data_IF_702030420693
#
_entry.id   IF_702030420693
#
_cell.length_a   1.000
_cell.length_b   1.000
_cell.length_c   1.000
_cell.angle_alpha   90.00
_cell.angle_beta   90.00
_cell.angle_gamma   90.00
#
_symmetry.space_group_name_H-M   'P 1'
#
loop_
_entity.id
_entity.type
_entity.pdbx_description
1 polymer ?
#
# COMPACT_ATOMS: atom_id res chain seq x y z
N UNK A 1 9.92 -21.14 19.82
CA UNK A 1 11.47 -21.34 20.14
C UNK A 1 11.93 -20.33 21.37
N UNK A 2 11.72 -20.52 22.49
CA UNK A 2 12.17 -19.88 23.61
C UNK A 2 13.83 -20.21 24.12
N UNK A 3 14.53 -18.95 23.41
CA UNK A 3 16.10 -19.12 23.87
C UNK A 3 16.40 -19.48 25.06
N UNK A 4 16.74 -20.35 25.78
CA UNK A 4 16.88 -20.81 27.16
C UNK A 4 18.71 -20.25 26.98
N UNK A 5 18.98 -18.76 27.61
CA UNK A 5 19.97 -18.52 27.78
C UNK A 5 20.74 -19.17 28.80
N UNK A 6 22.36 -19.79 28.54
CA UNK A 6 23.16 -21.01 29.95
C UNK A 6 23.48 -19.58 29.97
N UNK A 7 23.09 -19.12 31.60
CA UNK A 7 24.00 -18.03 32.36
C UNK A 7 25.41 -19.60 32.99
N UNK A 8 26.32 -19.26 31.87
CA UNK A 8 27.37 -19.80 32.61
C UNK A 8 28.78 -18.69 33.70
N UNK A 9 28.01 -19.06 35.05
CA UNK A 9 29.40 -17.94 35.70
C UNK A 9 30.50 -19.18 36.18
N UNK A 10 31.43 -18.26 35.78
CA UNK A 10 32.72 -18.84 36.35
C UNK A 10 32.90 -19.50 37.46
N UNK A 11 33.22 -20.69 38.11
CA UNK A 11 33.34 -21.03 39.37
C UNK A 11 34.86 -20.20 39.99
N UNK A 12 34.46 -19.77 41.58
CA UNK A 12 35.44 -19.27 42.14
C UNK A 12 36.78 -19.65 41.97
N UNK A 13 37.88 -19.41 41.84
CA UNK A 13 39.14 -20.08 42.22
C UNK A 13 39.53 -20.09 43.52
N UNK A 14 40.01 -21.36 44.11
CA UNK A 14 40.33 -21.44 45.47
C UNK A 14 41.03 -20.24 46.00
N UNK A 15 40.46 -19.37 46.57
CA UNK A 15 41.36 -18.32 47.14
C UNK A 15 42.69 -18.97 48.00
N UNK A 16 43.97 -18.93 48.06
CA UNK A 16 45.09 -19.24 48.87
C UNK A 16 44.94 -17.82 50.06
N UNK A 17 44.27 -18.50 51.17
CA UNK A 17 44.06 -17.98 52.72
C UNK A 17 45.61 -17.48 53.05
N UNK A 18 46.00 -16.45 52.62
CA UNK A 18 47.40 -15.63 53.30
C UNK A 18 47.20 -15.94 54.83
N UNK A 19 47.50 -16.61 55.50
CA UNK A 19 47.56 -16.77 57.24
C UNK A 19 48.19 -16.11 57.43
N UNK A 20 48.09 -14.40 57.55
CA UNK A 20 48.79 -13.39 58.14
C UNK A 20 49.24 -13.86 60.20
N UNK A 21 48.90 -14.75 60.46
CA UNK A 21 49.08 -14.94 61.78
C UNK A 21 50.42 -15.21 62.54
N UNK A 22 51.26 -14.72 62.24
CA UNK A 22 52.97 -14.89 62.31
C UNK A 22 53.86 -13.88 61.65
N UNK A 23 53.48 -12.71 61.86
CA UNK A 23 54.86 -11.56 62.02
C UNK A 23 54.86 -10.89 63.45
N UNK A 24 55.20 -11.68 64.64
CA UNK A 24 55.76 -11.27 65.71
C UNK A 24 57.14 -10.34 65.26
N UNK A 25 56.43 -8.82 64.96
CA UNK A 25 57.22 -7.46 65.19
C UNK A 25 57.82 -7.04 66.48
N UNK A 26 58.24 -7.85 67.17
CA UNK A 26 59.22 -7.50 68.42
C UNK A 26 60.02 -6.34 68.62
N UNK A 27 60.16 -5.32 68.26
CA UNK A 27 60.53 -4.35 68.02
C UNK A 27 59.78 -2.80 67.75
N UNK A 28 58.85 -2.82 68.01
CA UNK A 28 57.67 -1.16 68.20
C UNK A 28 58.23 -0.73 69.38
N UNK A 29 59.57 -0.30 69.42
CA UNK A 29 59.81 0.78 70.58
C UNK A 29 58.91 1.61 70.80
N UNK A 30 58.04 1.28 72.08
CA UNK A 30 57.21 2.74 72.66
C UNK A 30 57.83 3.97 72.19
N UNK A 31 57.99 4.88 71.97
CA UNK A 31 58.24 6.26 71.92
C UNK A 31 57.06 6.84 72.46
N UNK A 32 57.45 6.41 73.82
CA UNK A 32 56.22 7.71 74.92
C UNK A 32 56.93 9.39 74.49
N UNK A 33 56.60 9.70 73.57
CA UNK A 33 56.83 11.28 73.68
C UNK A 33 55.51 11.92 73.13
N UNK A 34 55.26 12.79 73.96
CA UNK A 34 54.06 13.75 73.23
C UNK A 34 51.85 13.56 73.62
N UNK A 35 51.86 12.76 74.81
CA UNK A 35 50.08 12.17 74.78
C UNK A 35 49.56 13.76 74.50
N UNK A 36 49.70 15.08 74.65
CA UNK A 36 48.96 16.08 73.98
C UNK A 36 48.61 15.93 72.78
N UNK A 37 49.18 16.57 72.40
CA UNK A 37 49.20 16.67 70.79
C UNK A 37 48.40 15.69 69.68
N UNK A 38 48.25 14.54 70.46
CA UNK A 38 47.24 13.47 69.77
C UNK A 38 46.06 13.58 70.07
N UNK A 39 46.51 14.05 71.41
CA UNK A 39 44.41 14.21 71.71
C UNK A 39 43.89 15.36 70.97
N UNK A 40 44.39 16.92 70.30
CA UNK A 40 44.51 17.92 69.89
C UNK A 40 43.80 17.12 68.35
N UNK A 41 44.67 16.14 68.25
CA UNK A 41 45.05 15.76 66.85
C UNK A 41 43.56 14.63 66.31
N UNK A 42 43.13 14.28 67.08
CA UNK A 42 41.54 13.15 67.19
C UNK A 42 40.56 14.46 67.50
N UNK A 43 40.39 15.36 67.93
CA UNK A 43 39.48 16.33 67.98
C UNK A 43 39.08 17.01 66.84
N UNK A 44 40.71 17.52 65.95
CA UNK A 44 40.26 17.69 64.89
C UNK A 44 39.69 16.77 63.67
N UNK A 45 40.44 15.23 63.95
CA UNK A 45 39.57 14.98 62.92
C UNK A 45 38.56 14.71 63.20
N UNK A 46 37.96 14.00 64.11
CA UNK A 46 36.86 14.00 64.46
C UNK A 46 35.58 15.01 63.97
N UNK A 47 36.15 16.21 63.89
CA UNK A 47 35.34 17.51 63.25
C UNK A 47 35.23 17.29 61.92
N UNK A 48 36.10 17.34 61.26
CA UNK A 48 37.02 17.27 60.04
C UNK A 48 35.86 15.80 59.50
N UNK A 49 35.52 14.82 60.35
CA UNK A 49 34.67 13.21 59.94
C UNK A 49 33.48 14.03 59.89
N UNK A 50 33.19 15.19 61.02
CA UNK A 50 31.32 15.32 61.15
C UNK A 50 31.02 16.35 59.68
N UNK A 51 32.19 17.64 59.71
CA UNK A 51 31.93 18.23 58.45
C UNK A 51 31.55 17.30 57.18
N UNK A 52 32.35 16.40 57.00
CA UNK A 52 31.89 15.91 55.88
C UNK A 52 30.71 14.60 55.82
N UNK A 53 30.62 14.48 57.14
CA UNK A 53 29.46 13.64 57.15
C UNK A 53 28.15 14.21 56.68
N UNK A 54 28.10 15.66 57.38
CA UNK A 54 27.22 16.95 56.97
C UNK A 54 26.94 17.37 55.75
N UNK A 55 28.42 17.54 54.85
CA UNK A 55 28.30 17.83 53.35
C UNK A 55 27.73 16.68 52.78
N UNK A 56 27.79 15.21 52.65
CA UNK A 56 27.11 14.18 52.39
C UNK A 56 25.61 14.45 52.48
N UNK A 57 25.24 14.59 53.65
CA UNK A 57 24.11 14.64 53.72
C UNK A 57 23.16 15.56 52.78
N UNK A 58 23.68 16.97 52.76
CA UNK A 58 23.93 17.76 52.12
C UNK A 58 23.28 17.72 50.45
N UNK A 59 24.63 17.43 49.97
CA UNK A 59 24.72 16.42 48.86
C UNK A 59 23.87 15.65 48.10
N UNK A 60 23.22 14.58 49.14
CA UNK A 60 22.02 13.54 49.10
C UNK A 60 20.71 14.41 48.75
N UNK A 61 20.86 15.36 50.04
CA UNK A 61 19.38 15.90 49.58
C UNK A 61 19.10 17.10 48.15
N UNK A 62 19.77 17.70 47.88
CA UNK A 62 20.28 18.55 47.03
C UNK A 62 20.15 17.42 45.34
N UNK A 63 20.54 15.99 45.58
CA UNK A 63 20.12 15.31 44.97
C UNK A 63 18.92 14.45 44.95
N UNK A 64 18.13 14.56 46.05
CA UNK A 64 16.74 14.17 45.99
C UNK A 64 16.06 15.18 45.53
N UNK A 65 16.37 16.43 45.77
CA UNK A 65 15.60 17.60 45.51
C UNK A 65 15.72 17.55 43.86
N UNK A 66 16.49 17.83 43.31
CA UNK A 66 17.22 17.25 41.82
C UNK A 66 16.14 16.53 41.00
N UNK A 67 15.84 15.15 41.54
CA UNK A 67 15.57 13.74 41.00
C UNK A 67 13.84 14.36 41.33
N UNK A 68 13.04 14.92 42.42
CA UNK A 68 11.66 15.74 42.35
C UNK A 68 11.80 16.76 41.60
N UNK A 69 12.52 17.46 41.28
CA UNK A 69 11.98 18.56 40.08
C UNK A 69 12.09 17.88 38.55
N UNK A 70 13.25 17.64 38.28
CA UNK A 70 13.18 16.42 37.31
C UNK A 70 11.63 15.80 36.69
N UNK A 71 10.89 14.87 37.99
CA UNK A 71 9.79 14.03 37.71
C UNK A 71 8.73 14.95 37.56
N UNK A 72 9.00 16.47 38.34
CA UNK A 72 7.69 17.33 37.91
C UNK A 72 7.81 17.65 36.44
N UNK A 73 9.23 18.03 35.63
CA UNK A 73 9.34 18.51 34.39
C UNK A 73 8.86 17.28 33.36
N UNK A 74 9.41 15.98 33.86
CA UNK A 74 8.64 14.86 32.82
C UNK A 74 6.99 14.96 32.92
N UNK A 75 6.25 15.10 34.40
CA UNK A 75 5.28 14.87 33.95
C UNK A 75 4.40 15.85 33.33
N UNK A 76 4.74 17.15 33.37
CA UNK A 76 4.55 18.46 32.69
C UNK A 76 4.29 17.99 30.93
N UNK A 77 5.82 17.57 31.00
CA UNK A 77 6.36 17.39 29.45
C UNK A 77 5.11 15.96 28.94
N UNK A 78 5.10 14.98 29.75
CA UNK A 78 3.90 14.04 29.36
C UNK A 78 2.88 14.66 29.10
N UNK A 79 2.09 15.25 30.23
CA UNK A 79 0.53 15.94 30.01
C UNK A 79 0.90 16.89 28.74
N UNK A 80 1.89 17.25 28.32
CA UNK A 80 1.87 18.44 26.85
C UNK A 80 1.75 17.42 25.41
N UNK A 81 2.59 16.21 25.60
CA UNK A 81 1.92 15.46 24.69
C UNK A 81 1.20 14.81 24.57
N UNK A 82 0.15 14.57 25.73
CA UNK A 82 -1.23 13.83 25.90
C UNK A 82 -2.03 15.00 25.31
N UNK A 83 -1.88 16.12 25.06
CA UNK A 83 -2.66 17.21 25.08
C UNK A 83 -2.66 17.43 23.87
N UNK A 84 -1.61 17.17 23.20
CA UNK A 84 -1.01 17.29 21.96
C UNK A 84 -1.92 16.25 20.94
N UNK A 85 -2.15 15.02 21.44
CA UNK A 85 -1.86 13.56 20.52
C UNK A 85 -3.62 13.77 20.92
N UNK A 86 -4.47 14.28 21.57
CA UNK A 86 -5.99 14.63 22.20
C UNK A 86 -6.09 15.78 20.80
N UNK A 87 -5.59 16.64 20.50
CA UNK A 87 -5.65 17.83 19.50
C UNK A 87 -5.83 17.07 18.05
N UNK A 88 -4.79 16.08 17.89
CA UNK A 88 -4.65 15.52 16.77
C UNK A 88 -5.86 14.71 16.54
N UNK A 89 -6.12 13.82 17.29
CA UNK A 89 -7.52 12.63 17.36
C UNK A 89 -8.61 13.70 16.89
N UNK A 90 -8.88 14.79 17.42
CA UNK A 90 -9.75 15.65 17.44
C UNK A 90 -9.61 16.58 16.47
N UNK A 91 -8.93 16.82 15.58
CA UNK A 91 -8.79 17.49 14.43
C UNK A 91 -9.41 16.20 13.13
N UNK A 92 -8.37 14.93 13.02
CA UNK A 92 -8.71 14.11 12.29
C UNK A 92 -10.32 13.78 12.26
N UNK A 93 -10.93 13.81 13.75
CA UNK A 93 -12.40 13.48 13.68
C UNK A 93 -13.33 14.62 12.87
N UNK A 94 -12.61 15.72 12.79
CA UNK A 94 -13.31 17.01 12.20
C UNK A 94 -12.91 16.76 10.99
N UNK A 95 -12.00 16.59 10.23
CA UNK A 95 -11.45 16.30 8.91
C UNK A 95 -12.29 14.96 8.51
N UNK A 96 -12.50 14.23 9.31
CA UNK A 96 -13.49 12.59 8.62
C UNK A 96 -14.83 13.18 9.00
N UNK A 97 -15.70 13.55 9.79
CA UNK A 97 -16.82 14.30 9.18
C UNK A 97 -16.90 15.71 8.73
N UNK A 98 -15.93 16.00 7.98
CA UNK A 98 -16.11 16.99 6.75
C UNK A 98 -16.66 16.27 5.38
N UNK A 99 -15.48 15.25 4.98
CA UNK A 99 -15.02 14.37 3.91
C UNK A 99 -16.39 13.43 3.98
N UNK A 100 -17.49 12.96 5.58
CA UNK A 100 -18.37 12.25 5.15
C UNK A 100 -19.54 13.22 4.45
N UNK A 101 -20.04 14.50 4.97
CA UNK A 101 -20.72 15.33 5.05
C UNK A 101 -20.88 15.97 3.29
N UNK A 102 -19.26 15.91 2.64
CA UNK A 102 -19.35 16.08 1.07
C UNK A 102 -19.49 15.19 0.70
N UNK A 103 -19.19 13.78 0.81
CA UNK A 103 -19.88 12.50 0.38
C UNK A 103 -21.39 12.01 0.57
N UNK A 104 -21.68 13.00 1.25
CA UNK A 104 -23.34 13.05 1.48
C UNK A 104 -23.72 14.00 0.33
N UNK A 105 -23.37 15.24 0.35
CA UNK A 105 -23.67 16.09 -0.96
C UNK A 105 -23.29 15.47 -1.79
N UNK A 106 -22.18 14.99 -2.59
CA UNK A 106 -21.83 14.42 -3.75
C UNK A 106 -23.16 13.39 -3.64
N UNK A 107 -23.74 12.64 -3.07
CA UNK A 107 -24.57 11.56 -3.44
C UNK A 107 -25.61 12.34 -3.58
N UNK A 108 -26.12 13.02 -2.46
CA UNK A 108 -27.33 14.50 -3.01
C UNK A 108 -27.65 14.39 -4.48
N UNK A 109 -26.43 15.54 -4.95
CA UNK A 109 -26.36 15.50 -6.42
C UNK A 109 -26.68 14.45 -7.17
N UNK A 110 -26.24 13.63 -7.23
CA UNK A 110 -26.55 12.50 -8.48
C UNK A 110 -27.49 11.56 -8.14
N UNK A 111 -28.62 12.11 -6.94
CA UNK A 111 -29.61 11.63 -6.84
C UNK A 111 -30.55 12.50 -7.34
N UNK A 112 -30.68 13.62 -6.94
CA UNK A 112 -31.24 15.01 -8.05
C UNK A 112 -30.72 14.51 -9.29
N UNK A 113 -30.15 14.35 -9.77
CA UNK A 113 -29.74 14.45 -11.50
C UNK A 113 -30.76 13.30 -11.92
N UNK A 114 -30.43 11.97 -11.20
CA UNK A 114 -31.16 10.75 -11.87
C UNK A 114 -32.20 10.88 -11.46
N UNK A 115 -33.37 11.53 -10.85
CA UNK A 115 -34.51 12.28 -10.61
C UNK A 115 -34.82 13.08 -12.07
N UNK A 116 -33.81 13.61 -12.05
CA UNK A 116 -33.84 15.13 -13.46
C UNK A 116 -34.35 13.99 -14.29
N UNK A 117 -33.38 13.30 -14.35
CA UNK A 117 -33.11 12.13 -16.05
C UNK A 117 -34.77 11.43 -15.82
N UNK A 118 -34.97 10.69 -14.57
CA UNK A 118 -36.42 10.22 -14.79
C UNK A 118 -37.89 11.09 -15.10
N UNK A 119 -37.41 12.49 -14.73
CA UNK A 119 -38.53 12.84 -14.64
C UNK A 119 -38.57 13.33 -16.36
N UNK A 120 -38.08 13.75 -16.98
CA UNK A 120 -37.34 13.67 -18.81
C UNK A 120 -37.92 12.26 -19.30
N UNK A 121 -37.53 11.72 -19.20
CA UNK A 121 -37.86 10.30 -19.78
C UNK A 121 -39.30 10.14 -19.19
N UNK A 122 -40.18 10.02 -18.50
CA UNK A 122 -41.43 10.19 -18.17
C UNK A 122 -41.93 11.37 -19.28
N UNK A 123 -41.66 12.43 -19.29
CA UNK A 123 -42.11 13.40 -20.02
C UNK A 123 -41.87 13.33 -21.42
N UNK A 124 -40.81 12.88 -22.46
CA UNK A 124 -40.75 12.29 -23.49
C UNK A 124 -41.57 10.69 -23.78
N UNK A 125 -41.82 10.56 -22.57
CA UNK A 125 -43.16 8.99 -23.10
C UNK A 125 -44.19 9.85 -22.91
N UNK A 126 -44.41 9.84 -22.29
CA UNK A 126 -45.37 11.29 -22.64
C UNK A 126 -46.04 11.85 -23.92
N UNK A 127 -44.85 12.22 -24.56
CA UNK A 127 -45.23 13.14 -25.58
C UNK A 127 -44.84 12.43 -26.88
N UNK A 128 -44.31 10.53 -26.46
CA UNK A 128 -44.63 9.70 -27.57
C UNK A 128 -45.57 9.21 -27.72
N UNK A 129 -46.45 9.09 -26.32
CA UNK A 129 -48.26 8.56 -26.17
C UNK A 129 -48.66 9.45 -26.90
N UNK A 130 -48.55 10.53 -26.91
CA UNK A 130 -49.41 12.05 -27.65
C UNK A 130 -48.97 11.56 -29.43
N UNK A 131 -48.25 11.94 -29.86
CA UNK A 131 -47.72 11.49 -30.73
C UNK A 131 -48.31 10.59 -31.89
N UNK A 132 -48.34 9.34 -30.90
CA UNK A 132 -48.62 8.27 -31.56
C UNK A 132 -50.39 8.32 -31.76
N UNK A 133 -50.87 8.55 -30.73
CA UNK A 133 -52.58 9.19 -31.01
C UNK A 133 -52.56 10.16 -31.86
N UNK A 134 -52.01 11.19 -32.20
CA UNK A 134 -52.32 12.08 -33.44
C UNK A 134 -51.98 11.12 -34.39
N UNK A 135 -50.86 10.36 -34.46
CA UNK A 135 -51.08 9.66 -35.82
C UNK A 135 -51.86 8.47 -36.08
N UNK A 136 -52.64 7.51 -35.19
CA UNK A 136 -53.19 7.01 -35.27
C UNK A 136 -54.99 7.54 -35.44
N UNK A 137 -55.48 8.90 -35.27
CA UNK A 137 -56.22 9.96 -36.11
C UNK A 137 -56.20 10.36 -37.36
N UNK A 138 -54.76 10.45 -37.68
CA UNK A 138 -54.60 11.45 -38.94
C UNK A 138 -54.43 9.93 -39.87
N UNK A 139 -53.59 8.79 -39.66
CA UNK A 139 -54.06 7.71 -40.55
C UNK A 139 -55.14 6.63 -40.73
N UNK A 140 -55.90 7.04 -39.47
CA UNK A 140 -57.60 6.48 -40.04
C UNK A 140 -57.96 7.67 -41.33
N UNK A 141 -58.05 8.70 -41.17
CA UNK A 141 -58.54 10.23 -42.05
C UNK A 141 -57.45 9.55 -43.85
N UNK A 142 -56.53 8.93 -43.77
CA UNK A 142 -55.42 8.85 -44.77
C UNK A 142 -56.52 7.38 -45.83
N UNK A 143 -56.91 6.43 -44.93
CA UNK A 143 -57.67 5.16 -45.39
C UNK A 143 -59.11 5.39 -45.49
N UNK A 144 -59.61 6.46 -45.47
CA UNK A 144 -60.71 7.02 -45.95
C UNK A 144 -61.04 7.28 -47.45
N UNK A 145 -59.94 8.19 -47.13
CA UNK A 145 -59.84 8.57 -49.23
C UNK A 145 -59.15 7.62 -49.70
N UNK A 146 -58.53 6.55 -49.62
CA UNK A 146 -58.08 5.61 -50.64
C UNK A 146 -59.16 4.39 -50.91
N UNK A 147 -59.83 4.46 -50.34
CA UNK A 147 -61.16 3.43 -50.65
C UNK A 147 -62.02 3.70 -51.86
N UNK A 148 -61.51 5.16 -52.17
CA UNK A 148 -62.15 5.83 -53.13
C UNK A 148 -61.25 5.18 -54.37
N UNK A 149 -61.29 4.75 -54.87
CA UNK A 149 -59.94 4.17 -56.40
C UNK A 149 -61.25 3.76 -57.23
N UNK A 150 -61.42 4.82 -58.23
CA UNK A 150 -61.64 4.42 -59.52
C UNK A 150 -61.15 2.87 -60.30
N UNK A 151 -61.30 2.52 -61.26
CA UNK A 151 -60.79 1.67 -61.71
C UNK A 151 -59.94 2.41 -63.05
N UNK A 152 -58.15 2.06 -62.82
CA UNK A 152 -57.53 2.89 -63.92
C UNK A 152 -55.79 1.99 -63.39
N UNK A 153 -55.77 0.84 -63.87
CA UNK A 153 -54.26 0.41 -64.42
C UNK A 153 -52.99 1.39 -64.40
N UNK A 154 -52.39 1.07 -63.69
CA UNK A 154 -50.76 0.69 -63.53
C UNK A 154 -49.89 0.53 -62.47
N UNK A 155 -50.01 -0.55 -62.66
CA UNK A 155 -48.80 -1.72 -62.05
C UNK A 155 -47.16 -1.57 -61.70
N UNK A 156 -47.41 -0.23 -60.96
CA UNK A 156 -45.77 0.20 -60.50
C UNK A 156 -45.41 -1.07 -59.57
N UNK A 157 -44.32 -1.85 -60.24
CA UNK A 157 -43.85 -3.05 -59.28
C UNK A 157 -42.57 -2.60 -58.65
N UNK A 158 -42.96 -2.65 -57.45
CA UNK A 158 -41.92 -1.77 -56.49
C UNK A 158 -41.32 -3.23 -56.06
N UNK A 159 -39.86 -2.93 -56.89
CA UNK A 159 -38.70 -4.14 -56.30
C UNK A 159 -38.38 -3.73 -55.24
N UNK A 160 -38.93 -5.11 -54.06
CA UNK A 160 -38.26 -4.83 -52.76
C UNK A 160 -36.87 -5.13 -52.90
N UNK A 161 -36.30 -3.92 -52.70
CA UNK A 161 -34.83 -3.93 -52.55
C UNK A 161 -34.37 -4.77 -51.30
N UNK A 162 -33.71 -5.94 -51.17
CA UNK A 162 -33.48 -6.48 -50.12
C UNK A 162 -31.89 -6.16 -49.51
N UNK A 163 -32.06 -5.72 -48.20
CA UNK A 163 -31.06 -5.39 -47.61
C UNK A 163 -29.81 -5.95 -47.85
N UNK A 164 -28.97 -5.34 -47.95
CA UNK A 164 -27.28 -6.00 -48.19
C UNK A 164 -26.75 -6.90 -46.80
N UNK A 165 -25.86 -7.44 -47.12
CA UNK A 165 -25.71 -8.35 -45.95
C UNK A 165 -24.83 -7.78 -45.24
N UNK A 166 -24.95 -8.05 -43.55
CA UNK A 166 -23.66 -7.60 -42.71
C UNK A 166 -22.51 -7.14 -42.90
N UNK A 167 -21.89 -8.01 -43.82
CA UNK A 167 -20.25 -7.55 -43.89
C UNK A 167 -20.13 -6.85 -45.15
N UNK A 168 -21.27 -6.17 -46.73
CA UNK A 168 -21.39 -5.46 -47.36
C UNK A 168 -22.00 -4.20 -46.74
N UNK A 169 -22.56 -4.54 -45.58
CA UNK A 169 -22.79 -2.96 -44.51
C UNK A 169 -21.45 -2.58 -44.20
N UNK A 170 -20.72 -3.23 -43.34
CA UNK A 170 -19.73 -2.84 -42.69
C UNK A 170 -18.34 -2.80 -43.32
N UNK A 171 -18.55 -3.14 -44.74
CA UNK A 171 -17.05 -2.54 -45.75
C UNK A 171 -17.94 -1.86 -46.65
N UNK A 172 -18.81 -0.71 -46.52
CA UNK A 172 -19.74 0.22 -46.97
C UNK A 172 -19.62 0.07 -48.81
N UNK A 173 -19.34 -1.21 -48.82
CA UNK A 173 -19.89 -1.68 -50.37
C UNK A 173 -21.37 -2.44 -50.62
N UNK A 174 -22.42 -1.62 -49.69
CA UNK A 174 -23.59 -1.51 -49.51
C UNK A 174 -24.17 -2.15 -51.36
N UNK A 175 -23.84 -0.75 -51.81
CA UNK A 175 -24.62 -0.96 -53.46
C UNK A 175 -24.00 -1.88 -54.39
N UNK A 176 -23.69 -2.73 -54.31
CA UNK A 176 -22.74 -3.97 -54.74
C UNK A 176 -23.37 -5.22 -54.14
N UNK A 177 -24.05 -5.40 -53.49
CA UNK A 177 -24.46 -6.72 -53.17
C UNK A 177 -25.60 -7.14 -53.64
N UNK A 178 -25.23 -7.92 -54.86
CA UNK A 178 -26.28 -8.63 -55.63
C UNK A 178 -26.27 -9.73 -55.03
N UNK A 179 -27.60 -10.59 -55.50
CA UNK A 179 -27.41 -11.92 -55.07
C UNK A 179 -26.88 -13.20 -56.47
N UNK A 180 -25.69 -13.63 -56.07
CA UNK A 180 -24.96 -14.34 -57.32
C UNK A 180 -26.25 -15.58 -57.63
N UNK A 181 -25.95 -15.45 -59.35
CA UNK A 181 -27.02 -16.08 -60.15
C UNK A 181 -26.17 -17.53 -60.03
N UNK A 182 -25.88 -18.23 -59.04
CA UNK A 182 -25.04 -19.11 -59.42
C UNK A 182 -25.84 -20.28 -58.27
N UNK A 183 -24.87 -21.89 -57.87
CA UNK A 183 -25.60 -22.69 -56.89
C UNK A 183 -24.76 -22.06 -55.54
N UNK A 184 -24.16 -20.96 -55.37
CA UNK A 184 -23.62 -20.31 -54.46
C UNK A 184 -24.44 -19.37 -53.86
N UNK A 185 -25.21 -19.78 -52.58
CA UNK A 185 -26.09 -18.98 -52.11
C UNK A 185 -25.05 -17.79 -51.15
N UNK A 186 -24.20 -16.93 -51.77
CA UNK A 186 -23.60 -15.87 -51.83
C UNK A 186 -23.33 -14.72 -52.37
N UNK A 187 -23.65 -13.86 -51.89
CA UNK A 187 -23.58 -12.15 -52.76
C UNK A 187 -22.19 -12.45 -53.62
N UNK A 188 -22.04 -11.79 -54.73
CA UNK A 188 -20.46 -11.86 -55.75
C UNK A 188 -19.99 -11.08 -54.63
N UNK A 189 -19.76 -10.26 -53.91
CA UNK A 189 -18.57 -9.79 -52.93
C UNK A 189 -17.66 -10.74 -51.76
N UNK A 190 -18.94 -11.49 -51.43
CA UNK A 190 -18.41 -12.13 -50.57
C UNK A 190 -17.77 -13.49 -51.14
N UNK A 191 -18.73 -14.00 -52.20
CA UNK A 191 -18.05 -15.30 -53.15
C UNK A 191 -17.17 -14.73 -53.46
N UNK A 192 -16.45 -14.01 -53.69
CA UNK A 192 -15.24 -13.47 -55.02
C UNK A 192 -13.59 -13.48 -53.73
N UNK A 193 -14.76 -12.98 -52.69
CA UNK A 193 -13.68 -12.73 -51.49
C UNK A 193 -13.44 -14.42 -50.41
N UNK A 194 -14.21 -15.33 -51.08
CA UNK A 194 -14.29 -16.82 -50.39
C UNK A 194 -14.33 -16.50 -48.62
N UNK A 195 -15.16 -15.31 -48.28
CA UNK A 195 -16.09 -15.62 -47.12
C UNK A 195 -17.53 -15.67 -47.07
N UNK A 196 -17.90 -16.28 -45.90
CA UNK A 196 -18.94 -16.60 -45.65
C UNK A 196 -19.77 -15.12 -45.58
N UNK A 197 -20.81 -15.49 -46.03
CA UNK A 197 -22.16 -14.52 -46.64
C UNK A 197 -23.14 -14.77 -45.48
N UNK A 198 -23.23 -13.68 -44.66
CA UNK A 198 -24.46 -14.03 -43.95
C UNK A 198 -26.32 -13.42 -44.21
N UNK A 199 -26.30 -13.41 -45.54
CA UNK A 199 -27.33 -13.73 -46.46
C UNK A 199 -27.78 -15.21 -46.14
N UNK A 200 -27.37 -16.08 -45.66
CA UNK A 200 -27.87 -18.20 -45.43
C UNK A 200 -28.29 -17.99 -43.88
N UNK A 201 -27.95 -17.13 -43.32
CA UNK A 201 -27.81 -17.70 -42.08
C UNK A 201 -29.25 -17.26 -41.57
N UNK A 202 -29.79 -16.33 -41.75
CA UNK A 202 -31.69 -15.97 -40.98
C UNK A 202 -32.66 -16.20 -41.85
N UNK A 203 -32.55 -17.39 -43.25
CA UNK A 203 -33.76 -17.55 -43.90
C UNK A 203 -34.52 -19.22 -43.50
N UNK A 204 -33.18 -19.88 -42.55
CA UNK A 204 -33.78 -21.13 -41.92
C UNK A 204 -34.12 -21.49 -40.50
N UNK A 205 -34.14 -20.32 -39.67
CA UNK A 205 -34.65 -20.16 -38.47
C UNK A 205 -36.53 -20.60 -38.68
N UNK A 206 -36.81 -21.37 -39.03
CA UNK A 206 -38.17 -22.15 -38.94
C UNK A 206 -38.41 -22.79 -39.75
N UNK A 207 -38.01 -24.13 -38.36
CA UNK A 207 -38.72 -25.52 -39.01
C UNK A 207 -37.27 -26.45 -37.73
N UNK A 208 -37.57 -27.34 -37.22
CA UNK A 208 -37.42 -28.07 -35.77
C UNK A 208 -36.31 -29.48 -36.11
N UNK A 209 -35.54 -29.47 -35.64
CA UNK A 209 -34.74 -31.17 -35.73
C UNK A 209 -33.86 -31.49 -36.91
N UNK A 210 -32.43 -31.50 -36.31
CA UNK A 210 -31.66 -32.90 -36.97
C UNK A 210 -30.56 -32.49 -36.21
N UNK A 211 -30.28 -33.72 -34.77
CA UNK A 211 -29.44 -34.01 -34.56
C UNK A 211 -28.14 -34.09 -35.22
N UNK A 212 -26.81 -33.87 -34.86
CA UNK A 212 -26.08 -34.64 -34.83
C UNK A 212 -24.79 -34.19 -33.82
N UNK A 213 -24.67 -35.35 -33.27
CA UNK A 213 -23.57 -35.97 -32.29
C UNK A 213 -22.27 -35.42 -33.19
N UNK A 214 -20.82 -35.25 -32.96
CA UNK A 214 -19.89 -34.98 -33.46
C UNK A 214 -18.55 -33.93 -31.92
N UNK A 215 -18.55 -35.00 -31.10
CA UNK A 215 -17.50 -34.72 -30.49
C UNK A 215 -15.90 -34.61 -31.36
N UNK A 216 -15.11 -33.77 -31.31
CA UNK A 216 -14.25 -33.47 -32.36
C UNK A 216 -12.87 -32.66 -31.48
N UNK A 217 -12.40 -32.97 -30.68
CA UNK A 217 -11.16 -32.23 -30.63
C UNK A 217 -10.17 -32.39 -31.13
N UNK A 218 -9.86 -31.48 -31.93
CA UNK A 218 -8.28 -31.35 -32.33
C UNK A 218 -7.63 -30.49 -32.52
N UNK A 219 -6.63 -30.56 -32.01
CA UNK A 219 -5.23 -30.21 -32.27
C UNK A 219 -4.36 -29.20 -31.88
N UNK A 220 -3.89 -29.02 -30.64
CA UNK A 220 -3.19 -28.00 -30.16
C UNK A 220 -1.99 -27.13 -30.80
N UNK A 221 -1.79 -26.02 -31.28
CA UNK A 221 -0.79 -25.28 -30.97
C UNK A 221 -0.04 -25.67 -30.29
N UNK A 222 1.05 -26.31 -30.36
CA UNK A 222 2.56 -26.04 -29.35
C UNK A 222 3.05 -24.77 -29.33
N UNK A 223 2.69 -24.28 -28.16
CA UNK A 223 3.51 -23.10 -27.82
C UNK A 223 4.50 -23.60 -27.10
N UNK A 224 5.99 -23.29 -26.86
CA UNK A 224 6.87 -23.61 -26.15
C UNK A 224 7.14 -22.93 -24.54
N UNK A 225 6.85 -23.81 -23.46
CA UNK A 225 7.66 -23.45 -22.14
C UNK A 225 9.19 -23.03 -22.37
N UNK A 226 9.19 -21.75 -21.49
CA UNK A 226 10.41 -21.46 -21.21
C UNK A 226 11.05 -22.51 -20.04
N UNK A 227 12.01 -22.96 -19.80
CA UNK A 227 12.36 -24.01 -18.89
C UNK A 227 13.11 -22.80 -17.76
N UNK A 228 12.26 -21.74 -16.17
CA UNK A 228 12.70 -21.42 -15.52
C UNK A 228 12.57 -22.53 -14.70
N UNK A 229 13.92 -22.59 -13.62
CA UNK A 229 13.99 -23.23 -12.65
C UNK A 229 13.67 -22.58 -11.50
N UNK A 230 12.65 -22.23 -11.25
CA UNK A 230 12.44 -21.39 -9.49
C UNK A 230 11.74 -22.13 -8.78
N UNK A 231 12.78 -22.51 -7.93
CA UNK A 231 12.21 -23.33 -6.48
C UNK A 231 11.88 -22.83 -5.83
N UNK A 232 10.12 -22.86 -5.63
CA UNK A 232 9.82 -21.87 -4.28
C UNK A 232 9.04 -23.01 -4.06
N UNK A 233 9.17 -23.12 -2.21
CA UNK A 233 8.52 -24.09 -1.38
C UNK A 233 6.88 -23.99 -1.49
N UNK A 234 6.29 -24.77 -1.72
CA UNK A 234 4.77 -24.42 -1.27
C UNK A 234 4.72 -24.55 0.22
N UNK A 235 3.56 -23.66 0.36
CA UNK A 235 2.77 -23.73 1.62
C UNK A 235 1.08 -24.12 1.11
N UNK A 236 1.33 -25.65 1.56
CA UNK A 236 -0.05 -26.11 0.97
C UNK A 236 -1.05 -25.72 2.02
N UNK A 237 -2.34 -25.12 1.80
CA UNK A 237 -3.70 -25.00 2.37
C UNK A 237 -4.29 -25.64 1.08
N UNK A 238 -4.97 -26.79 1.81
CA UNK A 238 -5.85 -28.05 1.08
C UNK A 238 -7.47 -27.76 2.38
N UNK A 239 -7.75 -27.75 1.52
CA UNK A 239 -9.24 -27.64 1.61
C UNK A 239 -10.44 -27.84 0.72
N UNK A 240 -10.97 -29.63 0.15
CA UNK A 240 -12.26 -29.53 0.21
C UNK A 240 -13.07 -28.98 -0.97
N UNK A 241 -13.10 -29.83 -2.04
CA UNK A 241 -13.97 -30.68 -2.55
C UNK A 241 -15.61 -30.65 -1.95
N UNK A 242 -16.07 -30.50 -2.86
CA UNK A 242 -17.48 -30.24 -3.10
C UNK A 242 -17.96 -30.56 -4.09
N UNK A 243 -18.12 -32.15 -4.52
CA UNK A 243 -19.13 -32.91 -5.32
C UNK A 243 -20.49 -32.64 -5.02
N UNK A 244 -21.67 -31.94 -6.11
CA UNK A 244 -23.02 -32.14 -5.73
C UNK A 244 -23.23 -32.99 -6.56
N UNK A 245 -23.72 -33.84 -6.86
CA UNK A 245 -24.56 -35.11 -7.47
C UNK A 245 -25.41 -33.68 -8.54
N UNK A 246 -25.33 -34.25 -9.47
CA UNK A 246 -26.49 -33.70 -10.64
C UNK A 246 -26.67 -35.11 -10.77
N UNK A 247 -27.82 -35.49 -10.05
CA UNK A 247 -28.46 -36.48 -9.89
C UNK A 247 -30.08 -36.27 -11.81
N UNK A 248 -29.82 -37.03 -12.08
CA UNK A 248 -30.22 -37.53 -13.47
C UNK A 248 -31.89 -37.41 -13.33
N UNK A 249 -33.05 -36.59 -14.14
CA UNK A 249 -34.27 -37.27 -13.82
C UNK A 249 -34.62 -36.78 -15.29
N UNK A 250 -34.67 -37.84 -16.43
CA UNK A 250 -35.06 -37.71 -18.13
C UNK A 250 -36.45 -37.25 -17.38
N UNK A 251 -36.88 -36.22 -17.69
CA UNK A 251 -38.45 -35.47 -17.80
C UNK A 251 -38.70 -35.50 -19.17
N UNK A 252 -39.63 -36.67 -20.00
CA UNK A 252 -39.76 -36.85 -21.25
C UNK A 252 -40.27 -35.83 -21.78
N UNK A 253 -40.00 -35.22 -22.99
CA UNK A 253 -40.65 -33.96 -23.20
C UNK A 253 -42.23 -34.26 -23.92
N UNK A 254 -42.94 -34.53 -23.28
CA UNK A 254 -44.47 -34.12 -23.92
C UNK A 254 -44.66 -33.31 -24.84
N UNK A 255 -45.11 -33.82 -26.19
CA UNK A 255 -45.54 -33.12 -26.87
C UNK A 255 -45.77 -31.30 -26.73
N UNK A 256 -45.46 -30.38 -27.71
CA UNK A 256 -45.72 -28.95 -28.03
C UNK A 256 -47.59 -28.69 -28.64
N UNK A 257 -48.57 -28.97 -27.23
CA UNK A 257 -49.33 -28.35 -27.79
C UNK A 257 -49.67 -26.93 -27.90
N UNK A 258 -50.08 -26.51 -28.80
CA UNK A 258 -50.11 -24.79 -28.80
C UNK A 258 -49.64 -23.72 -28.02
N UNK A 259 -49.18 -23.02 -29.30
CA UNK A 259 -48.10 -22.06 -28.82
C UNK A 259 -48.39 -21.10 -27.82
N UNK A 260 -48.22 -20.64 -26.85
CA UNK A 260 -48.77 -19.07 -26.24
C UNK A 260 -47.97 -17.90 -26.93
N UNK A 261 -49.41 -17.17 -27.69
CA UNK A 261 -48.53 -16.18 -28.59
C UNK A 261 -47.65 -15.32 -27.98
N UNK A 262 -46.51 -15.04 -28.73
CA UNK A 262 -45.24 -14.48 -28.70
C UNK A 262 -45.11 -13.23 -28.00
N UNK A 263 -45.67 -12.99 -26.94
CA UNK A 263 -45.20 -11.59 -26.19
C UNK A 263 -44.63 -12.13 -25.16
N UNK A 264 -44.89 -12.68 -24.07
CA UNK A 264 -44.09 -13.37 -23.51
C UNK A 264 -42.85 -14.18 -23.07
N UNK A 265 -41.89 -14.85 -24.53
CA UNK A 265 -40.93 -15.22 -24.81
C UNK A 265 -39.58 -14.07 -24.69
N UNK A 266 -39.83 -12.90 -24.68
CA UNK A 266 -38.93 -11.65 -24.84
C UNK A 266 -38.86 -10.75 -23.64
N UNK A 267 -40.01 -10.57 -22.76
CA UNK A 267 -39.86 -10.71 -21.29
C UNK A 267 -38.66 -11.57 -20.42
N UNK A 268 -38.79 -13.13 -20.77
CA UNK A 268 -38.39 -14.04 -20.34
C UNK A 268 -36.96 -13.68 -20.52
N UNK A 269 -36.29 -13.45 -21.42
CA UNK A 269 -35.15 -13.37 -21.83
C UNK A 269 -34.36 -12.05 -21.91
N UNK A 270 -34.95 -10.78 -21.49
CA UNK A 270 -34.39 -9.63 -20.74
C UNK A 270 -34.13 -9.78 -19.35
N UNK A 271 -34.88 -10.91 -18.60
CA UNK A 271 -34.65 -11.34 -17.31
C UNK A 271 -33.71 -11.94 -16.93
N UNK A 272 -33.49 -13.01 -17.62
CA UNK A 272 -32.37 -13.60 -17.88
C UNK A 272 -31.07 -13.16 -18.55
N UNK A 273 -31.17 -11.61 -18.82
CA UNK A 273 -29.90 -11.24 -19.43
C UNK A 273 -28.94 -10.05 -18.52
N UNK A 274 -30.29 -9.80 -17.52
CA UNK A 274 -30.07 -9.01 -16.27
C UNK A 274 -29.60 -9.88 -15.01
N UNK A 275 -29.83 -10.74 -14.76
CA UNK A 275 -29.37 -11.63 -13.97
C UNK A 275 -27.49 -12.10 -14.26
N UNK A 276 -27.61 -12.55 -15.48
CA UNK A 276 -25.99 -12.75 -15.72
C UNK A 276 -25.66 -11.37 -15.93
N UNK A 277 -25.74 -10.39 -16.04
CA UNK A 277 -25.23 -8.98 -15.53
C UNK A 277 -25.38 -8.46 -14.15
N UNK A 278 -26.13 -8.84 -13.47
CA UNK A 278 -26.14 -8.53 -11.86
C UNK A 278 -25.23 -9.69 -11.27
N UNK A 279 -24.80 -10.77 -11.81
CA UNK A 279 -24.14 -12.02 -11.42
C UNK A 279 -22.87 -11.81 -11.54
N UNK A 280 -22.31 -10.71 -13.35
CA UNK A 280 -20.96 -10.36 -13.59
C UNK A 280 -20.27 -9.03 -12.41
N UNK A 281 -21.10 -8.00 -11.67
CA UNK A 281 -21.03 -7.47 -11.00
C UNK A 281 -20.88 -7.79 -9.78
N UNK A 282 -21.32 -9.30 -9.40
CA UNK A 282 -21.38 -9.58 -7.85
C UNK A 282 -19.78 -10.07 -8.01
N UNK A 283 -19.48 -10.76 -9.16
CA UNK A 283 -17.99 -11.21 -9.44
C UNK A 283 -17.29 -10.43 -9.16
N UNK A 284 -17.44 -9.25 -9.67
CA UNK A 284 -16.72 -8.03 -10.02
C UNK A 284 -16.16 -7.20 -8.37
N UNK A 285 -17.41 -6.90 -7.68
CA UNK A 285 -17.40 -6.68 -6.64
C UNK A 285 -16.80 -7.58 -5.52
N UNK A 286 -17.02 -9.09 -5.45
CA UNK A 286 -15.93 -9.50 -4.49
C UNK A 286 -14.53 -9.96 -5.23
N UNK A 287 -14.03 -9.86 -6.23
CA UNK A 287 -12.70 -9.34 -6.83
C UNK A 287 -12.11 -8.42 -6.11
N UNK A 288 -12.69 -6.83 -6.43
CA UNK A 288 -12.48 -5.68 -5.80
C UNK A 288 -12.13 -5.91 -3.97
N UNK A 289 -13.32 -6.84 -3.24
CA UNK A 289 -13.12 -6.54 -1.85
C UNK A 289 -11.91 -7.71 -1.62
N UNK A 290 -11.34 -8.72 -2.52
CA UNK A 290 -10.33 -9.34 -2.29
C UNK A 290 -9.27 -8.69 -2.64
N UNK A 291 -9.57 -7.53 -3.62
CA UNK A 291 -7.95 -6.84 -3.94
C UNK A 291 -7.49 -5.48 -2.20
N UNK A 292 -8.59 -5.17 -2.49
CA UNK A 292 -8.45 -4.58 -1.25
C UNK A 292 -7.73 -5.20 -0.18
N UNK A 293 -8.39 -6.15 0.39
CA UNK A 293 -7.68 -7.01 1.61
C UNK A 293 -6.55 -7.53 1.10
N UNK A 294 -6.09 -7.44 -0.04
CA UNK A 294 -4.37 -7.75 0.07
C UNK A 294 -3.51 -6.85 0.07
N UNK A 295 -4.18 -5.64 -0.11
CA UNK A 295 -3.35 -4.06 0.01
C UNK A 295 -3.41 -3.93 1.25
N UNK A 296 -4.55 -4.08 2.31
CA UNK A 296 -4.28 -3.83 3.59
C UNK A 296 -3.16 -4.85 4.17
N UNK A 297 -3.02 -6.40 3.68
CA UNK A 297 -2.09 -7.10 4.19
C UNK A 297 -0.75 -6.56 3.87
N UNK A 298 -0.88 -5.81 2.44
CA UNK A 298 0.61 -5.36 1.93
C UNK A 298 1.04 -3.93 2.90
N UNK A 299 -0.02 -3.16 3.39
CA UNK A 299 0.20 -1.70 3.84
C UNK A 299 0.96 -2.32 5.59
N UNK A 300 0.24 -3.31 5.89
CA UNK A 300 -0.13 -3.70 7.53
C UNK A 300 1.78 -4.50 7.49
N UNK A 301 2.53 -5.01 6.67
CA UNK A 301 3.49 -5.57 6.19
C UNK A 301 4.44 -4.39 6.29
N UNK A 302 4.08 -3.44 5.27
CA UNK A 302 4.92 -2.40 5.26
C UNK A 302 5.30 -1.53 6.65
N UNK A 303 4.38 -1.12 7.03
CA UNK A 303 4.25 -0.77 8.51
C UNK A 303 5.01 -1.95 9.83
N UNK A 304 4.81 -2.98 10.17
CA UNK A 304 6.31 -3.33 10.37
C UNK A 304 7.81 -3.15 10.10
N UNK A 305 7.54 -3.60 8.62
CA UNK A 305 8.97 -3.42 8.48
C UNK A 305 9.56 -1.55 8.56
N UNK A 306 8.48 -0.78 8.55
CA UNK A 306 8.86 0.51 8.90
C UNK A 306 9.02 0.67 10.40
N UNK A 307 8.72 -0.03 11.21
CA UNK A 307 8.61 -0.25 13.05
C UNK A 307 10.13 -0.94 12.91
N UNK A 308 10.51 -2.06 12.13
CA UNK A 308 11.87 -3.06 12.50
C UNK A 308 12.97 -1.58 11.62
N UNK A 309 12.81 -0.94 10.88
CA UNK A 309 14.12 0.03 10.66
C UNK A 309 14.27 0.64 11.51
N UNK A 310 12.73 1.55 12.15
CA UNK A 310 13.34 2.54 13.12
C UNK A 310 13.89 1.85 14.38
N UNK A 311 13.87 0.31 14.76
CA UNK A 311 14.71 -0.08 15.92
C UNK A 311 15.40 -0.72 15.49
N UNK A 312 15.93 -0.65 14.52
CA UNK A 312 17.21 -1.19 13.91
C UNK A 312 18.11 0.33 13.89
N UNK A 313 17.56 1.61 13.47
CA UNK A 313 18.19 3.07 13.40
C UNK A 313 18.08 3.54 14.86
N UNK A 314 17.57 2.73 15.98
CA UNK A 314 17.68 3.35 17.19
C UNK A 314 19.16 2.36 18.34
N UNK A 315 19.09 1.30 18.10
CA UNK A 315 20.44 0.36 18.14
C UNK A 315 21.43 0.89 17.68
N UNK A 316 21.58 1.58 16.08
CA UNK A 316 23.02 2.01 16.03
C UNK A 316 23.00 3.06 16.18
N UNK A 317 22.16 4.45 16.32
CA UNK A 317 22.03 5.26 17.24
C UNK A 317 22.96 5.19 18.99
N UNK A 318 22.59 3.92 19.44
CA UNK A 318 23.43 3.73 20.56
C UNK A 318 24.63 3.06 20.51
N UNK A 319 24.83 2.61 19.53
CA UNK A 319 26.42 1.97 19.40
C UNK A 319 27.40 3.29 19.06
N UNK A 320 26.54 4.06 18.12
CA UNK A 320 27.53 5.74 17.78
C UNK A 320 27.84 6.42 19.27
N UNK A 321 26.74 6.51 20.50
CA UNK A 321 27.23 7.03 21.44
C UNK A 321 27.96 6.11 22.09
N UNK A 322 27.51 5.09 21.91
CA UNK A 322 29.03 4.70 23.09
C UNK A 322 29.71 4.62 22.56
N UNK A 323 30.51 4.42 21.06
CA UNK A 323 31.99 4.64 20.25
C UNK A 323 32.09 6.06 20.62
N UNK A 324 31.48 7.44 20.32
CA UNK A 324 31.93 8.45 20.80
C UNK A 324 32.37 8.56 22.59
N UNK A 325 31.21 7.71 23.61
CA UNK A 325 32.18 7.34 24.66
C UNK A 325 33.37 7.01 25.32
N UNK A 326 33.75 5.79 24.27
CA UNK A 326 35.24 4.89 24.16
C UNK A 326 35.89 5.89 23.84
N UNK A 327 35.97 7.12 22.85
CA UNK A 327 36.93 7.76 21.86
C UNK A 327 37.17 8.96 23.01
N UNK A 328 35.86 9.27 23.78
CA UNK A 328 36.38 10.36 24.45
C UNK A 328 37.17 10.07 26.16
N UNK A 329 37.02 8.70 26.25
CA UNK A 329 37.79 7.81 27.21
C UNK A 329 38.96 8.19 27.07
N UNK A 330 39.47 7.37 25.91
CA UNK A 330 40.85 7.18 25.42
C UNK A 330 41.42 8.25 25.28
N UNK A 331 40.63 9.50 24.78
CA UNK A 331 41.84 10.97 24.77
C UNK A 331 41.86 11.25 26.61
N UNK A 332 41.00 10.84 26.99
CA UNK A 332 41.06 11.41 28.46
C UNK A 332 42.46 10.28 29.52
N UNK A 333 42.36 9.01 28.95
CA UNK A 333 43.48 8.39 29.31
C UNK A 333 44.77 8.75 28.63
N UNK A 334 44.78 9.07 27.61
CA UNK A 334 45.98 9.80 26.96
C UNK A 334 46.83 10.62 27.56
N UNK A 335 45.48 12.04 28.32
CA UNK A 335 46.27 13.54 28.52
C UNK A 335 46.49 12.66 30.41
N UNK A 336 45.90 11.97 31.10
CA UNK A 336 46.19 11.64 32.49
C UNK A 336 47.90 10.82 31.95
N UNK A 337 47.99 10.16 30.64
CA UNK A 337 49.45 9.33 30.97
C UNK A 337 50.21 10.27 30.18
N UNK A 338 49.77 11.39 29.58
CA UNK A 338 50.78 12.55 29.26
C UNK A 338 51.53 13.53 30.92
N UNK A 339 50.12 13.80 31.70
CA UNK A 339 50.66 14.36 32.79
C UNK A 339 51.40 13.10 33.54
N UNK A 340 51.05 12.16 33.56
CA UNK A 340 51.62 10.87 34.52
C UNK A 340 53.57 10.87 34.14
N UNK A 341 53.37 11.02 32.77
CA UNK A 341 54.94 11.50 32.22
C UNK A 341 55.72 12.51 32.78
N UNK A 342 55.13 13.58 32.48
CA UNK A 342 55.02 14.93 32.98
C UNK A 342 55.81 14.93 34.58
N UNK A 343 55.28 14.34 35.26
CA UNK A 343 55.43 14.01 36.90
C UNK A 343 56.51 13.51 37.38
N UNK A 344 56.59 11.87 36.78
CA UNK A 344 57.62 11.19 36.43
C UNK A 344 59.26 11.76 35.87
N UNK A 345 58.95 12.58 35.03
CA UNK A 345 60.05 12.87 34.34
C UNK A 345 61.05 14.19 35.41
N UNK A 346 60.58 14.43 36.74
CA UNK A 346 61.01 14.86 37.93
C UNK A 346 61.58 16.50 37.41
N UNK A 347 61.18 17.22 36.03
CA UNK A 347 61.28 18.47 35.66
C UNK A 347 60.87 19.45 36.05
N UNK A 348 61.17 19.59 37.50
CA UNK A 348 60.11 20.96 38.34
C UNK A 348 59.79 21.85 37.13
N UNK A 349 58.80 22.22 37.58
CA UNK A 349 58.32 22.87 36.60
C UNK A 349 58.88 24.33 36.25
N UNK A 350 60.04 24.55 35.37
CA UNK A 350 61.01 25.78 34.96
C UNK A 350 59.59 26.58 34.56
N UNK A 351 59.05 27.40 34.91
CA UNK A 351 58.34 28.30 34.46
C UNK A 351 58.69 28.60 33.24
N UNK A 352 58.31 28.38 31.86
CA UNK A 352 58.47 29.38 30.89
C UNK A 352 58.36 30.63 30.85
N UNK A 353 59.91 31.05 30.66
CA UNK A 353 60.29 32.42 30.67
C UNK A 353 59.73 33.11 29.57
N UNK A 354 58.84 32.88 28.86
CA UNK A 354 58.43 33.24 27.72
C UNK A 354 57.00 33.90 27.62
N UNK A 355 57.43 35.03 28.61
CA UNK A 355 56.09 36.66 28.87
C UNK A 355 56.82 37.56 28.60
N UNK A 356 58.08 37.35 27.97
CA UNK A 356 58.93 38.60 27.22
C UNK A 356 59.21 39.36 26.03
N UNK A 357 58.41 38.59 25.03
CA UNK A 357 58.90 39.03 23.37
C UNK A 357 57.36 38.66 22.22
N UNK A 358 56.19 38.47 23.01
CA UNK A 358 55.23 38.41 21.57
C UNK A 358 53.93 39.57 22.37
N UNK A 359 54.19 40.31 22.01
CA UNK A 359 53.34 41.83 21.37
C UNK A 359 53.27 42.70 20.75
N UNK A 360 53.58 42.00 19.13
CA UNK A 360 54.00 42.64 18.13
C UNK A 360 52.99 41.82 16.99
N UNK A 361 52.37 40.84 17.04
CA UNK A 361 51.72 40.35 15.86
C UNK A 361 50.07 40.23 15.68
N UNK A 362 49.63 41.16 16.44
CA UNK A 362 48.25 41.87 16.21
C UNK A 362 48.13 42.97 15.39
N UNK A 363 47.70 42.28 13.87
CA UNK A 363 47.53 42.84 12.56
C UNK A 363 47.48 41.63 11.52
N UNK A 364 47.01 41.50 10.62
CA UNK A 364 46.70 40.97 9.19
C UNK A 364 46.10 39.77 8.80
N UNK A 365 45.05 39.52 9.78
CA UNK A 365 44.34 38.72 8.65
C UNK A 365 42.55 39.14 8.28
N UNK A 366 42.15 40.09 8.10
CA UNK A 366 40.96 40.30 7.64
C UNK A 366 41.04 40.42 5.71
N UNK A 367 40.88 39.32 5.46
CA UNK A 367 40.94 38.99 4.31
C UNK A 367 40.39 37.87 3.17
N UNK A 368 39.25 37.62 3.61
CA UNK A 368 38.90 36.78 2.27
C UNK A 368 37.00 36.17 2.61
N UNK A 369 36.32 37.01 2.32
CA UNK A 369 35.19 36.87 1.85
C UNK A 369 34.85 35.69 0.96
N UNK A 370 35.31 34.78 0.75
CA UNK A 370 34.85 34.37 -0.24
C UNK A 370 33.65 33.63 -0.72
N UNK A 371 32.60 34.55 -1.42
CA UNK A 371 31.48 34.38 -2.22
C UNK A 371 31.44 32.94 -2.95
N UNK A 372 31.22 32.07 -2.13
CA UNK A 372 31.17 30.55 -2.74
C UNK A 372 29.41 30.67 -3.31
N UNK A 373 29.21 31.07 -4.47
CA UNK A 373 28.68 30.57 -5.62
C UNK A 373 28.47 29.78 -6.09
N UNK A 374 28.54 28.52 -6.16
CA UNK A 374 28.49 26.92 -6.50
C UNK A 374 26.64 26.94 -6.80
N UNK A 375 26.84 27.99 -8.02
CA UNK A 375 25.97 27.26 -8.65
C UNK A 375 26.68 25.95 -9.70
N UNK A 376 26.06 24.90 -9.48
CA UNK A 376 25.96 23.43 -10.53
C UNK A 376 24.65 23.04 -11.00
N UNK A 377 23.73 23.81 -11.82
CA UNK A 377 23.11 22.47 -11.92
C UNK A 377 23.25 21.32 -12.48
N UNK A 378 22.84 20.06 -12.22
CA UNK A 378 22.85 18.99 -12.41
C UNK A 378 21.48 18.28 -12.01
N UNK A 379 20.56 18.58 -13.31
CA UNK A 379 19.86 18.05 -14.11
C UNK A 379 20.42 16.60 -14.46
N UNK A 380 19.77 15.82 -13.66
CA UNK A 380 20.23 14.06 -14.50
C UNK A 380 18.79 13.79 -14.36
N UNK A 381 18.31 14.22 -15.84
CA UNK A 381 17.45 13.71 -16.49
C UNK A 381 18.17 12.54 -17.18
N UNK A 382 17.78 11.27 -17.32
CA UNK A 382 17.92 10.23 -18.16
C UNK A 382 18.31 8.78 -17.89
N UNK A 383 17.30 8.23 -17.65
CA UNK A 383 17.88 6.71 -17.32
C UNK A 383 16.42 5.82 -17.18
N UNK A 384 15.63 5.85 -17.95
CA UNK A 384 14.63 4.72 -18.59
C UNK A 384 15.49 3.76 -18.80
N UNK A 385 15.75 3.02 -18.18
CA UNK A 385 16.02 1.44 -18.51
C UNK A 385 15.30 0.67 -18.42
N UNK A 386 14.85 0.92 -19.94
CA UNK A 386 13.89 0.13 -21.02
C UNK A 386 14.85 -1.66 -20.95
N UNK A 387 14.87 -2.30 -19.88
CA UNK A 387 14.90 -3.69 -19.96
C UNK A 387 14.03 -4.38 -21.11
N UNK A 388 13.82 -4.28 -22.18
CA UNK A 388 12.88 -5.10 -23.21
C UNK A 388 14.10 -6.09 -23.83
N UNK A 389 14.27 -7.16 -23.69
CA UNK A 389 15.29 -8.20 -24.17
C UNK A 389 15.74 -9.47 -22.95
N UNK A 390 14.77 -10.44 -22.82
CA UNK A 390 14.66 -11.33 -24.10
C UNK A 390 15.30 -12.53 -23.68
N UNK A 391 15.46 -13.66 -23.31
CA UNK A 391 16.09 -14.81 -23.50
C UNK A 391 15.03 -16.21 -22.71
N UNK A 392 14.54 -16.75 -24.00
CA UNK A 392 14.51 -18.09 -24.33
C UNK A 392 13.58 -19.09 -23.71
#
# INVERSE_FOLDING_TARGET
>A
MSSQCQNKTPQPTPGHSRDYSQVADDDLVVLTDDSTDTEREKTAEKACRQEEAEMKEREREAERKAKREEAKRRKVEEARQEAERRQREEEEAQQKKAADEEAERQRQRVAEEAEKQRQRASQERAQARQDEAAQRLSGAVYNVNTAQRVPGTSVVVTATRRPPCTRCIASLTAGQCEPGQGKTRACVPCHNKKKTCSWTREEVAAGPSRKRAGTGSSRGEKKKKPRGKGKARATETEEADDEREVGGEEDEPATPLEGPSGAGVHTRWAEWERERQLQAMERQAEAHETAVLAFERMAEAAERMAVAAERTADEWAMYHAWAEWVEMRRREDAREARMAELERTGGGWKRPQSEAAEDKNEEADEGAEGDNKEEVEGEQEGGEEQEGGGEQ
#
